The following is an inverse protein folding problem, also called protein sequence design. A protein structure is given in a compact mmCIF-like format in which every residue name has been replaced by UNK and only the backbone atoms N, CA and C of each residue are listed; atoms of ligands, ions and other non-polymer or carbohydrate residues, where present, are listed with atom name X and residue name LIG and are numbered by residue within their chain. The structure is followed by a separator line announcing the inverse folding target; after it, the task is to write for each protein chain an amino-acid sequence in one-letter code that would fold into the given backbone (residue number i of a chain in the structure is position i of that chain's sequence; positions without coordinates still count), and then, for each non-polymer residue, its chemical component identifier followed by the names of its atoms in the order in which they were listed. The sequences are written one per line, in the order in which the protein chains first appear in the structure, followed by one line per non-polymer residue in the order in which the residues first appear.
data_IF_706937910426
#
_entry.id   IF_706937910426
#
_cell.length_a   1.000
_cell.length_b   1.000
_cell.length_c   1.000
_cell.angle_alpha   90.00
_cell.angle_beta   90.00
_cell.angle_gamma   90.00
#
_symmetry.space_group_name_H-M   'P 1'
#
loop_
_entity.id
_entity.type
_entity.pdbx_description
1 polymer ?
#
# COMPACT_ATOMS: atom_id res chain seq x y z
N UNK A 1 6.53 1.93 -2.72
CA UNK A 1 6.65 3.36 -3.33
C UNK A 1 7.78 3.06 -2.89
N UNK A 2 8.57 3.51 -3.90
CA UNK A 2 10.35 3.79 -3.83
C UNK A 2 10.81 4.87 -4.62
N UNK A 3 11.60 6.09 -3.78
CA UNK A 3 11.77 6.95 -4.86
C UNK A 3 10.91 8.09 -5.15
N UNK A 4 9.68 7.73 -5.17
CA UNK A 4 8.31 8.19 -5.37
C UNK A 4 7.56 7.74 -6.85
N UNK A 5 8.68 6.56 -7.04
CA UNK A 5 8.13 5.36 -8.04
C UNK A 5 7.27 4.21 -7.85
N UNK A 6 6.69 3.57 -8.62
CA UNK A 6 5.24 2.57 -8.00
C UNK A 6 6.10 1.23 -8.34
N UNK A 7 6.21 0.09 -7.34
CA UNK A 7 6.32 -0.92 -7.34
C UNK A 7 5.78 -1.80 -6.86
N UNK A 8 5.50 -3.47 -7.14
CA UNK A 8 4.80 -4.75 -6.73
C UNK A 8 5.87 -5.40 -6.58
N UNK A 9 5.38 -6.40 -5.20
CA UNK A 9 6.56 -7.08 -5.26
C UNK A 9 5.72 -8.11 -4.52
N UNK A 10 6.07 -9.47 -4.71
CA UNK A 10 5.65 -11.01 -4.35
C UNK A 10 6.49 -11.78 -4.09
N UNK A 11 6.27 -12.47 -2.87
CA UNK A 11 7.20 -13.31 -2.55
C UNK A 11 5.89 -14.88 -2.84
N UNK A 12 6.61 -15.99 -3.68
CA UNK A 12 5.87 -16.80 -3.78
C UNK A 12 7.44 -18.08 -3.79
N UNK A 13 6.74 -19.33 -3.13
CA UNK A 13 7.63 -20.35 -3.18
C UNK A 13 9.34 -20.39 -3.12
N UNK A 14 9.74 -18.68 -1.89
CA UNK A 14 11.28 -18.26 -1.64
C UNK A 14 11.34 -17.84 -2.88
N UNK A 15 10.67 -17.06 -3.76
CA UNK A 15 11.35 -16.45 -5.05
C UNK A 15 10.70 -15.01 -4.69
N UNK A 16 11.46 -13.91 -4.42
CA UNK A 16 10.53 -12.55 -4.56
C UNK A 16 10.65 -12.33 -5.88
N UNK A 17 9.61 -11.93 -6.62
CA UNK A 17 9.90 -11.11 -8.08
C UNK A 17 8.73 -9.55 -7.75
N UNK A 18 9.37 -9.32 -8.43
CA UNK A 18 9.56 -7.36 -8.19
C UNK A 18 9.00 -6.91 -9.68
N UNK A 19 8.08 -6.36 -9.79
CA UNK A 19 7.68 -5.16 -11.04
C UNK A 19 7.16 -3.82 -10.74
N UNK A 20 7.80 -2.87 -11.74
CA UNK A 20 8.09 -1.51 -11.39
C UNK A 20 7.66 -0.99 -12.67
N UNK A 21 7.05 0.13 -12.58
CA UNK A 21 6.89 1.66 -13.43
C UNK A 21 7.76 2.81 -12.64
N UNK A 22 8.91 2.48 -13.47
CA UNK A 22 9.78 3.71 -12.94
C UNK A 22 9.95 4.82 -13.98
N UNK A 23 8.80 4.63 -14.71
CA UNK A 23 9.14 6.21 -16.10
C UNK A 23 8.13 6.93 -15.65
N UNK A 24 7.67 7.02 -14.67
CA UNK A 24 6.68 8.07 -13.91
C UNK A 24 6.75 8.20 -12.40
N UNK A 25 7.23 9.13 -12.11
CA UNK A 25 6.97 9.54 -10.46
C UNK A 25 5.90 9.61 -9.85
N UNK A 26 4.87 8.94 -8.74
CA UNK A 26 3.91 9.40 -8.48
C UNK A 26 3.48 10.18 -6.79
N UNK A 27 4.84 10.81 -6.73
CA UNK A 27 4.80 11.40 -4.87
C UNK A 27 4.97 12.89 -5.87
N UNK A 28 4.24 13.21 -6.63
CA UNK A 28 3.52 14.70 -7.33
C UNK A 28 2.03 15.66 -6.40
N UNK A 29 1.94 14.88 -5.72
CA UNK A 29 0.57 15.20 -5.09
C UNK A 29 -0.78 15.23 -5.52
N UNK A 30 -0.79 14.36 -6.38
CA UNK A 30 -1.96 14.09 -7.44
C UNK A 30 -2.38 12.82 -7.15
N UNK A 31 -3.96 12.71 -8.01
CA UNK A 31 -4.66 11.21 -7.62
C UNK A 31 -3.78 10.92 -8.31
N UNK A 32 -3.27 9.37 -8.11
CA UNK A 32 -3.10 8.29 -9.24
C UNK A 32 -4.17 6.83 -9.02
N UNK A 33 -4.42 6.77 -10.28
CA UNK A 33 -4.93 4.96 -10.23
C UNK A 33 -3.78 4.13 -10.68
N UNK A 34 -3.70 2.95 -9.74
CA UNK A 34 -2.86 1.68 -9.74
C UNK A 34 -3.96 0.25 -9.81
N UNK A 35 -3.93 -0.07 -10.60
CA UNK A 35 -4.43 -1.58 -10.67
C UNK A 35 -3.32 -2.83 -11.29
N UNK A 36 -3.52 -3.65 -10.08
CA UNK A 36 -2.67 -4.66 -9.82
C UNK A 36 -3.70 -6.65 -10.45
N UNK A 37 -3.59 -6.87 -12.02
CA UNK A 37 -3.71 -7.76 -12.24
C UNK A 37 -3.15 -9.09 -11.74
N UNK A 38 -3.47 -10.46 -10.91
CA UNK A 38 -2.56 -11.40 -11.19
C UNK A 38 -3.62 -12.68 -11.44
N UNK A 39 -2.95 -13.70 -12.40
CA UNK A 39 -3.32 -14.61 -13.01
C UNK A 39 -2.37 -15.58 -13.21
N UNK A 40 -3.22 -16.63 -13.38
CA UNK A 40 -2.37 -17.87 -13.90
C UNK A 40 -1.00 -18.04 -15.06
N UNK A 41 -1.72 -16.74 -15.58
CA UNK A 41 -0.99 -16.86 -17.02
C UNK A 41 0.33 -15.74 -16.90
N UNK A 42 -0.13 -14.31 -16.19
CA UNK A 42 0.56 -13.10 -16.25
C UNK A 42 0.60 -12.29 -14.80
N UNK A 43 1.17 -11.76 -14.73
CA UNK A 43 0.99 -10.07 -13.64
C UNK A 43 1.31 -8.98 -15.02
N UNK A 44 0.00 -8.05 -14.18
CA UNK A 44 0.26 -7.09 -15.15
C UNK A 44 -0.07 -5.64 -13.53
N UNK A 45 0.52 -4.72 -13.64
CA UNK A 45 0.75 -3.60 -13.22
C UNK A 45 0.70 -2.67 -14.07
N UNK A 46 -0.29 -1.95 -13.53
CA UNK A 46 -1.12 -0.50 -14.46
C UNK A 46 -1.15 0.98 -13.42
N UNK A 47 -0.73 2.11 -14.08
CA UNK A 47 -0.45 3.26 -13.62
C UNK A 47 -1.04 4.33 -14.44
N UNK A 48 -2.73 5.02 -14.04
CA UNK A 48 -3.52 6.28 -14.97
C UNK A 48 -3.61 5.66 -16.36
N UNK A 49 -3.66 4.30 -16.58
CA UNK A 49 -4.49 3.70 -17.94
C UNK A 49 -3.11 3.60 -18.71
N UNK A 50 -1.97 3.94 -18.25
CA UNK A 50 -1.20 4.80 -19.76
C UNK A 50 -0.15 3.96 -19.80
N UNK A 51 0.48 3.78 -18.05
CA UNK A 51 1.70 2.92 -18.08
C UNK A 51 1.66 1.34 -17.82
N UNK A 52 1.66 0.58 -18.08
CA UNK A 52 1.40 -0.83 -17.95
C UNK A 52 2.67 -1.83 -18.07
N UNK A 53 3.11 -2.48 -16.96
CA UNK A 53 3.62 -3.77 -17.01
C UNK A 53 3.54 -4.86 -16.86
N UNK A 54 3.81 -5.85 -17.67
CA UNK A 54 3.33 -7.12 -17.52
C UNK A 54 4.27 -8.22 -17.37
N UNK A 55 4.42 -9.11 -16.97
CA UNK A 55 5.01 -10.38 -16.90
C UNK A 55 4.06 -11.88 -17.07
N UNK A 56 5.14 -12.48 -17.83
CA UNK A 56 4.36 -14.33 -17.84
C UNK A 56 4.58 -14.52 -16.39
N UNK A 57 3.73 -15.15 -16.15
CA UNK A 57 3.79 -16.15 -15.12
C UNK A 57 4.03 -17.51 -15.99
N UNK A 58 5.59 -18.09 -15.40
CA UNK A 58 5.82 -18.90 -15.67
C UNK A 58 5.55 -20.38 -15.49
N UNK A 59 4.84 -20.30 -13.91
CA UNK A 59 4.20 -21.43 -13.16
C UNK A 59 3.16 -20.90 -12.49
N UNK A 60 1.67 -21.37 -12.88
CA UNK A 60 0.51 -21.33 -11.75
C UNK A 60 0.38 -22.17 -11.15
N UNK A 61 -0.23 -22.68 -9.70
CA UNK A 61 -1.79 -21.85 -9.53
C UNK A 61 -0.96 -20.63 -8.56
N UNK A 62 -1.47 -19.39 -9.03
CA UNK A 62 -1.66 -18.73 -8.59
C UNK A 62 -3.01 -18.31 -7.49
N UNK A 63 -2.69 -19.25 -6.08
CA UNK A 63 -3.53 -19.04 -5.31
C UNK A 63 -3.36 -17.93 -3.97
N UNK A 64 -3.58 -17.12 -4.53
CA UNK A 64 -4.14 -15.86 -4.11
C UNK A 64 -4.62 -15.98 -2.58
N UNK A 65 -4.04 -17.48 -1.82
CA UNK A 65 -5.52 -17.68 -0.57
C UNK A 65 -4.36 -16.74 0.12
N UNK A 66 -5.60 -16.09 0.96
CA UNK A 66 -5.39 -14.49 1.24
C UNK A 66 -4.21 -14.08 2.42
N UNK A 67 -3.84 -12.93 2.30
CA UNK A 67 -3.30 -12.43 3.12
C UNK A 67 -2.98 -13.10 4.30
N UNK A 68 -2.16 -12.89 5.17
CA UNK A 68 -2.53 -13.52 6.60
C UNK A 68 -3.37 -14.58 7.06
N UNK A 69 -2.86 -15.59 8.28
CA UNK A 69 -3.59 -16.66 8.47
C UNK A 69 -5.18 -16.46 8.89
N UNK A 70 -5.63 -15.55 9.01
CA UNK A 70 -6.23 -14.93 9.35
C UNK A 70 -7.59 -14.21 8.06
N UNK A 71 -7.12 -14.27 6.79
CA UNK A 71 -7.65 -13.61 5.73
C UNK A 71 -7.64 -11.91 6.00
N UNK A 72 -6.71 -11.29 6.67
CA UNK A 72 -6.73 -9.87 6.90
C UNK A 72 -6.21 -9.27 5.82
N UNK A 73 -6.70 -8.22 4.94
CA UNK A 73 -6.11 -7.18 4.80
C UNK A 73 -5.07 -5.57 5.12
N UNK A 74 -3.72 -5.21 4.75
CA UNK A 74 -3.62 -4.22 5.14
C UNK A 74 -3.48 -3.29 4.17
N UNK A 75 -3.26 -1.52 4.45
CA UNK A 75 -3.49 -1.00 3.67
C UNK A 75 -2.75 0.11 4.42
N UNK A 76 -1.93 0.70 3.40
CA UNK A 76 -0.95 2.41 3.95
C UNK A 76 0.18 1.83 4.80
N UNK A 77 0.76 0.29 5.81
CA UNK A 77 1.89 -0.18 5.72
C UNK A 77 1.97 -1.17 5.48
N UNK A 78 2.90 -2.01 5.69
CA UNK A 78 3.43 -2.84 6.17
C UNK A 78 3.20 -3.62 7.70
N UNK A 79 2.33 -4.92 7.89
CA UNK A 79 2.07 -4.92 9.03
C UNK A 79 2.61 -6.63 9.45
N UNK A 80 3.91 -6.09 10.79
CA UNK A 80 4.43 -7.45 11.13
C UNK A 80 4.05 -7.96 12.05
N UNK A 81 3.64 -9.33 12.40
CA UNK A 81 2.93 -10.19 13.23
C UNK A 81 4.22 -10.51 14.09
N UNK A 82 4.91 -10.19 15.58
CA UNK A 82 5.12 -10.38 16.15
C UNK A 82 5.97 -11.75 16.55
N UNK A 83 6.78 -12.50 16.86
CA UNK A 83 6.82 -13.94 17.13
C UNK A 83 6.10 -14.61 18.20
N UNK A 84 5.01 -15.46 18.28
CA UNK A 84 4.85 -15.70 19.21
C UNK A 84 5.37 -16.41 20.45
N UNK A 85 6.01 -15.54 21.65
CA UNK A 85 6.46 -16.00 22.54
C UNK A 85 5.92 -16.04 23.06
N UNK A 86 6.40 -16.65 24.66
CA UNK A 86 6.11 -17.36 26.06
C UNK A 86 4.73 -16.02 26.85
N UNK A 87 4.79 -15.31 25.96
CA UNK A 87 3.42 -14.32 27.03
C UNK A 87 2.56 -14.06 26.07
N UNK A 88 2.69 -14.62 24.83
CA UNK A 88 0.73 -14.72 24.13
C UNK A 88 2.04 -14.11 22.48
N UNK A 89 0.76 -13.77 21.77
CA UNK A 89 1.02 -12.95 20.54
C UNK A 89 1.26 -11.71 20.30
N UNK A 90 2.42 -10.80 20.46
CA UNK A 90 2.50 -9.32 20.27
C UNK A 90 1.56 -8.60 19.41
N UNK A 91 1.38 -7.51 19.79
CA UNK A 91 0.30 -6.73 18.54
C UNK A 91 0.87 -6.50 17.34
N UNK A 92 0.10 -6.56 16.65
CA UNK A 92 0.82 -5.80 14.95
C UNK A 92 1.36 -4.69 14.84
N UNK A 93 2.51 -4.71 14.33
CA UNK A 93 3.38 -3.67 13.92
C UNK A 93 3.09 -2.91 12.65
N UNK A 94 3.18 -1.98 12.16
CA UNK A 94 3.10 -1.33 11.32
C UNK A 94 4.47 -0.90 10.84
N UNK A 95 5.19 -1.04 10.03
CA UNK A 95 6.59 -0.34 9.54
C UNK A 95 6.08 0.11 7.92
N UNK A 96 7.01 1.16 7.76
CA UNK A 96 7.66 1.75 6.43
C UNK A 96 5.53 2.38 6.27
N UNK A 97 5.36 3.38 7.02
CA UNK A 97 3.66 3.22 6.79
C UNK A 97 3.57 4.30 5.34
N UNK A 98 2.77 4.66 4.50
CA UNK A 98 2.22 5.42 3.50
C UNK A 98 1.79 6.65 4.43
N UNK A 99 2.15 7.69 4.06
CA UNK A 99 2.10 9.20 3.98
C UNK A 99 1.23 9.53 2.86
N UNK A 100 -0.31 9.95 2.66
CA UNK A 100 -1.17 10.44 1.72
C UNK A 100 -2.50 9.97 1.79
N UNK A 101 -3.10 10.44 0.66
CA UNK A 101 -3.91 9.70 0.32
C UNK A 101 -4.44 8.05 -0.50
N UNK A 102 -5.83 7.43 0.29
CA UNK A 102 -6.00 6.87 -0.49
C UNK A 102 -7.52 6.44 -0.47
N UNK A 103 -8.31 5.92 -1.83
CA UNK A 103 -9.37 6.15 -2.49
C UNK A 103 -9.87 5.06 -3.24
N UNK A 104 -10.95 4.80 -3.21
CA UNK A 104 -11.56 3.62 -4.43
C UNK A 104 -10.99 2.21 -4.05
N UNK A 105 -10.55 2.12 -3.27
CA UNK A 105 -10.03 0.46 -3.24
C UNK A 105 -11.14 -0.76 -3.58
N UNK A 106 -10.49 -1.36 -4.16
CA UNK A 106 -11.69 -2.82 -5.13
C UNK A 106 -10.63 -3.76 -4.93
N UNK A 107 -11.36 -4.95 -4.63
CA UNK A 107 -11.04 -5.93 -4.59
C UNK A 107 -11.84 -6.87 -5.90
N UNK A 108 -11.18 -7.82 -6.64
CA UNK A 108 -11.86 -8.45 -7.37
C UNK A 108 -13.31 -8.20 -8.04
N UNK A 109 -13.25 -6.78 -8.38
CA UNK A 109 -14.48 -5.89 -8.82
C UNK A 109 -15.73 -5.28 -7.96
N UNK A 110 -15.16 -5.87 -6.25
CA UNK A 110 -16.09 -5.51 -5.19
C UNK A 110 -15.17 -4.37 -4.33
N UNK A 111 -16.35 -3.10 -4.16
CA UNK A 111 -15.78 -2.07 -3.31
C UNK A 111 -15.69 -2.58 -1.84
N UNK A 112 -14.02 -2.10 -1.76
CA UNK A 112 -13.76 -2.44 0.21
C UNK A 112 -14.39 -1.12 0.58
N UNK A 113 -14.81 -1.14 1.48
CA UNK A 113 -15.63 -0.36 2.81
C UNK A 113 -14.07 0.08 3.79
N UNK A 114 -13.91 1.40 3.31
CA UNK A 114 -12.39 1.94 3.46
C UNK A 114 -12.98 2.98 5.34
N UNK A 115 -14.13 2.53 5.84
CA UNK A 115 -14.55 3.35 6.86
C UNK A 115 -16.03 2.18 6.99
N UNK A 116 -16.31 2.31 8.50
CA UNK A 116 -17.30 1.48 8.55
C UNK A 116 -18.72 1.74 8.29
N UNK A 117 -18.28 1.74 7.00
CA UNK A 117 -19.77 1.25 6.03
C UNK A 117 -20.03 -0.26 5.66
N UNK A 118 -21.36 -0.48 5.72
CA UNK A 118 -21.93 -1.91 5.70
C UNK A 118 -21.31 -2.54 4.03
N UNK A 119 -20.77 -3.50 4.16
CA UNK A 119 -20.10 -3.90 2.79
C UNK A 119 -20.44 -5.74 3.20
N UNK A 120 -21.16 -6.21 2.03
CA UNK A 120 -21.53 -7.76 2.09
C UNK A 120 -20.11 -8.80 2.02
N UNK A 121 -18.93 -8.38 1.62
CA UNK A 121 -17.68 -8.92 1.51
C UNK A 121 -16.24 -8.65 2.11
N UNK A 122 -16.40 -7.52 3.03
CA UNK A 122 -15.48 -7.42 3.66
C UNK A 122 -16.00 -6.39 4.89
N UNK A 123 -15.75 -6.61 6.24
CA UNK A 123 -15.11 -5.29 7.06
C UNK A 123 -14.05 -4.62 7.62
N UNK A 124 -14.10 -3.67 8.19
CA UNK A 124 -12.90 -2.86 8.62
C UNK A 124 -12.24 -3.48 10.05
N UNK A 125 -11.13 -4.15 10.00
CA UNK A 125 -10.76 -4.82 11.32
C UNK A 125 -9.94 -3.66 12.24
N UNK A 126 -9.65 -2.38 11.40
CA UNK A 126 -9.49 -1.62 12.77
C UNK A 126 -8.37 -0.20 11.79
N UNK A 127 -8.45 0.71 12.46
CA UNK A 127 -7.73 1.99 12.07
C UNK A 127 -6.52 2.62 12.48
N UNK A 128 -5.83 2.97 12.01
CA UNK A 128 -4.81 3.64 13.14
C UNK A 128 -4.25 4.76 12.23
N UNK A 129 -3.89 5.86 12.99
CA UNK A 129 -3.75 7.06 12.27
C UNK A 129 -4.28 7.74 10.76
N UNK A 130 -5.19 6.91 10.53
CA UNK A 130 -6.20 7.38 9.23
C UNK A 130 -7.75 8.91 9.78
N UNK A 131 -7.44 9.82 8.90
CA UNK A 131 -8.30 11.00 8.92
C UNK A 131 -9.39 10.69 7.68
N UNK A 132 -10.79 10.77 7.87
CA UNK A 132 -11.64 11.30 6.94
C UNK A 132 -11.69 12.19 5.77
N UNK A 133 -11.36 12.11 4.97
CA UNK A 133 -11.41 12.85 3.51
C UNK A 133 -9.67 13.36 3.29
N UNK A 134 -9.66 13.97 2.17
CA UNK A 134 -7.95 14.02 2.08
C UNK A 134 -7.45 15.20 1.91
N UNK A 135 -6.66 15.77 2.72
CA UNK A 135 -6.21 17.26 1.89
C UNK A 135 -4.73 16.43 2.82
N UNK A 136 -3.69 17.03 1.83
CA UNK A 136 -2.38 17.23 1.71
C UNK A 136 -2.14 18.73 2.52
N UNK A 137 -1.46 18.80 3.46
CA UNK A 137 -1.14 20.05 4.55
C UNK A 137 -0.34 20.59 3.61
N UNK A 138 -0.55 22.10 4.07
CA UNK A 138 0.75 22.84 3.15
C UNK A 138 1.75 22.39 4.06
N UNK A 139 2.94 23.04 2.84
CA UNK A 139 4.17 22.84 3.75
C UNK A 139 4.50 22.89 5.29
N UNK A 140 5.20 21.92 5.49
CA UNK A 140 5.34 21.70 7.01
C UNK A 140 6.65 22.13 7.89
N UNK A 141 7.38 22.98 6.66
CA UNK A 141 8.45 24.07 7.03
C UNK A 141 8.08 25.36 7.37
N UNK A 142 6.98 25.73 6.67
CA UNK A 142 6.44 26.93 6.69
C UNK A 142 6.12 27.50 7.88
N UNK A 143 6.07 26.68 9.17
CA UNK A 143 5.86 26.63 10.77
C UNK A 143 7.11 27.08 11.55
N UNK A 144 8.12 26.80 10.74
CA UNK A 144 9.43 27.05 11.56
C UNK A 144 9.52 25.69 12.37
N UNK A 145 9.28 24.58 12.32
CA UNK A 145 8.97 23.42 13.70
C UNK A 145 10.42 23.02 14.01
N UNK A 146 11.44 23.03 13.39
CA UNK A 146 12.63 23.15 13.74
C UNK A 146 13.24 24.59 14.41
N UNK A 147 14.03 23.43 15.62
CA UNK A 147 14.23 24.95 16.46
C UNK A 147 15.74 24.56 16.61
N UNK A 148 16.61 25.23 17.49
CA UNK A 148 18.16 25.04 17.40
C UNK A 148 19.06 25.40 16.50
N UNK A 149 18.55 25.56 15.50
CA UNK A 149 19.47 25.64 13.91
C UNK A 149 19.51 24.28 13.02
N UNK A 150 18.40 23.83 13.56
CA UNK A 150 18.00 22.52 12.77
C UNK A 150 17.13 22.79 11.48
N UNK A 151 17.90 22.21 9.91
CA UNK A 151 17.43 22.68 9.17
C UNK A 151 15.98 21.85 8.43
N UNK A 152 14.64 22.20 8.10
CA UNK A 152 13.54 21.91 7.64
C UNK A 152 13.28 21.46 6.08
N UNK A 153 13.35 20.22 5.99
CA UNK A 153 13.33 19.76 4.25
C UNK A 153 12.04 18.71 4.53
N UNK A 154 10.82 19.58 3.17
CA UNK A 154 9.94 19.14 2.39
C UNK A 154 9.60 18.00 1.87
N UNK A 155 9.44 16.99 2.06
CA UNK A 155 9.56 15.55 1.43
C UNK A 155 8.81 15.76 0.34
N UNK A 156 8.51 15.13 -0.96
CA UNK A 156 8.14 15.19 -2.29
C UNK A 156 6.34 14.29 -1.58
N UNK A 157 7.01 13.41 -0.35
CA UNK A 157 5.52 12.69 -0.05
C UNK A 157 4.64 13.14 1.37
N UNK A 158 3.82 14.46 0.73
CA UNK A 158 2.78 14.67 1.39
C UNK A 158 3.22 15.31 2.57
#
# INVERSE_FOLDING_TARGET
IEEGRLWFQMDCDNRLDILGISGRPINDGSWHTVTLELTSNYTLLSLDDSYVERRRSARAPVRIWPLAADGSLFFGAQVLHGPVGRGGQRPPRAQEGFQGCLGSIMLNGNELPLQNKRSRYAEVAGLSDVKLGCVLYPDPCLGGPCQNGASCIKLPSG
#
